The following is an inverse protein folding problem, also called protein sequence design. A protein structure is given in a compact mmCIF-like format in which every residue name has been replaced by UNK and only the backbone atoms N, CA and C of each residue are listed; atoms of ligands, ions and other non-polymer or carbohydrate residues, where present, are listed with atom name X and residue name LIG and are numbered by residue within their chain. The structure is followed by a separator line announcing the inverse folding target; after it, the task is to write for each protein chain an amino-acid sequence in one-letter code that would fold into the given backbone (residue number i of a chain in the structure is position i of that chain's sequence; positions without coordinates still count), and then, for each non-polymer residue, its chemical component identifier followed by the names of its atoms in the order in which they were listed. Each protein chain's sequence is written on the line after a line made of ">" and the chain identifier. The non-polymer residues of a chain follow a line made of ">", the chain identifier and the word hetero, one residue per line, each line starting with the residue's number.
data_IF_875089241058
#
_entry.id   IF_875089241058
#
_cell.length_a   1.000
_cell.length_b   1.000
_cell.length_c   1.000
_cell.angle_alpha   90.00
_cell.angle_beta   90.00
_cell.angle_gamma   90.00
#
_symmetry.space_group_name_H-M   'P 1'
#
loop_
_entity.id
_entity.type
_entity.pdbx_description
1 polymer ?
#
# COMPACT_ATOMS: atom_id res chain seq x y z
N UNK A 1 -41.35 10.59 31.71
CA UNK A 1 -41.13 9.19 30.53
C UNK A 1 -39.82 8.89 30.42
N UNK A 2 -39.14 7.56 30.49
CA UNK A 2 -38.09 7.32 30.85
C UNK A 2 -37.18 7.30 29.68
N UNK A 3 -35.81 7.91 30.12
CA UNK A 3 -34.95 7.95 28.91
C UNK A 3 -34.05 6.67 29.36
N UNK A 4 -33.33 5.94 27.70
CA UNK A 4 -33.09 5.01 27.74
C UNK A 4 -31.88 4.66 27.78
N UNK A 5 -30.60 4.67 28.48
CA UNK A 5 -29.07 4.74 28.47
C UNK A 5 -28.86 3.37 27.47
N UNK A 6 -27.69 4.53 25.98
CA UNK A 6 -27.31 3.16 25.47
C UNK A 6 -25.94 2.97 26.36
N UNK A 7 -25.72 1.32 26.94
CA UNK A 7 -24.81 1.51 27.51
C UNK A 7 -23.57 1.21 26.69
N UNK A 8 -22.35 2.09 26.81
CA UNK A 8 -21.08 1.59 26.28
C UNK A 8 -20.84 0.33 26.57
N UNK A 9 -20.57 -0.71 25.47
CA UNK A 9 -19.78 -2.07 25.98
C UNK A 9 -18.51 -1.59 25.92
N UNK A 10 -17.69 -1.93 27.25
CA UNK A 10 -15.87 -2.03 26.74
C UNK A 10 -15.59 -3.23 26.06
N UNK A 11 -15.08 -3.19 24.66
CA UNK A 11 -14.27 -4.65 23.98
C UNK A 11 -13.51 -5.22 25.31
N UNK A 12 -14.07 -6.35 25.27
CA UNK A 12 -13.75 -7.83 26.10
C UNK A 12 -12.57 -7.69 25.49
N UNK A 13 -11.41 -8.89 26.19
CA UNK A 13 -10.10 -8.87 25.82
C UNK A 13 -10.15 -10.59 24.64
N UNK A 14 -10.99 -10.73 24.25
CA UNK A 14 -11.50 -12.19 23.33
C UNK A 14 -10.99 -11.10 21.08
N UNK A 15 -10.73 -10.07 21.33
CA UNK A 15 -10.59 -9.43 19.88
C UNK A 15 -9.61 -9.89 19.46
N UNK A 16 -7.87 -10.41 20.02
CA UNK A 16 -7.49 -10.76 19.46
C UNK A 16 -6.75 -12.62 18.80
N UNK A 17 -7.38 -13.38 19.11
CA UNK A 17 -7.49 -14.74 18.29
C UNK A 17 -7.89 -14.07 17.01
N UNK A 18 -9.10 -13.62 16.91
CA UNK A 18 -10.24 -12.80 15.56
C UNK A 18 -9.26 -12.61 14.51
N UNK A 19 -8.45 -11.65 14.99
CA UNK A 19 -7.33 -10.99 14.00
C UNK A 19 -6.28 -11.61 13.45
N UNK A 20 -5.87 -12.74 14.22
CA UNK A 20 -5.02 -13.81 13.13
C UNK A 20 -5.49 -15.02 12.98
N UNK A 21 -6.66 -15.12 13.08
CA UNK A 21 -7.77 -16.22 12.46
C UNK A 21 -8.27 -15.49 11.24
N UNK A 22 -8.24 -14.45 10.84
CA UNK A 22 -8.74 -13.41 9.82
C UNK A 22 -7.65 -13.46 8.55
N UNK A 23 -6.67 -14.19 8.86
CA UNK A 23 -5.28 -14.51 8.04
C UNK A 23 -4.57 -15.81 8.10
N UNK A 24 -4.27 -16.00 6.88
CA UNK A 24 -3.76 -17.26 6.59
C UNK A 24 -2.33 -17.21 6.43
N UNK A 25 -1.40 -18.22 7.30
CA UNK A 25 0.26 -17.69 7.36
C UNK A 25 0.70 -18.62 5.92
N UNK A 26 1.62 -17.74 5.23
CA UNK A 26 2.52 -18.19 4.67
C UNK A 26 4.02 -18.17 4.53
N UNK A 27 4.69 -17.90 3.50
CA UNK A 27 6.05 -18.64 3.88
C UNK A 27 6.77 -17.31 4.80
N UNK A 28 7.94 -17.69 5.44
CA UNK A 28 8.38 -16.69 5.97
C UNK A 28 9.46 -15.61 5.26
N UNK A 29 9.18 -14.54 4.58
CA UNK A 29 9.80 -13.74 3.48
C UNK A 29 11.08 -12.73 4.34
N UNK A 30 11.16 -12.50 5.03
CA UNK A 30 12.81 -12.04 6.02
C UNK A 30 12.45 -12.20 7.84
N UNK A 31 13.96 -12.28 8.02
CA UNK A 31 13.88 -12.12 9.59
C UNK A 31 14.55 -10.51 9.92
N UNK A 32 13.97 -10.13 10.76
CA UNK A 32 14.38 -8.43 11.26
C UNK A 32 15.25 -9.06 12.55
N UNK A 33 15.34 -7.83 12.63
CA UNK A 33 16.94 -7.63 14.29
C UNK A 33 15.98 -8.26 15.31
N UNK A 34 14.46 -7.77 15.38
CA UNK A 34 13.57 -8.10 16.60
C UNK A 34 12.34 -9.18 16.28
N UNK A 35 12.35 -9.69 14.90
CA UNK A 35 11.21 -10.87 14.61
C UNK A 35 11.57 -11.28 13.24
N UNK A 36 10.29 -12.10 13.08
CA UNK A 36 10.08 -12.51 11.72
C UNK A 36 9.12 -11.55 10.51
N UNK A 37 9.78 -11.70 9.86
CA UNK A 37 8.53 -11.14 8.30
C UNK A 37 8.05 -12.04 7.62
N UNK A 38 6.36 -12.34 7.61
CA UNK A 38 5.94 -13.56 7.31
C UNK A 38 5.06 -13.04 6.31
N UNK A 39 4.69 -13.63 5.21
CA UNK A 39 3.53 -13.13 4.06
C UNK A 39 2.32 -13.76 4.46
N UNK A 40 1.56 -12.98 4.38
CA UNK A 40 -0.20 -13.83 4.86
C UNK A 40 -0.80 -13.28 3.83
N UNK A 41 -2.00 -14.11 4.00
CA UNK A 41 -3.16 -13.55 3.21
C UNK A 41 -4.29 -13.62 4.08
N UNK A 42 -5.43 -12.99 3.85
CA UNK A 42 -6.47 -12.47 4.04
C UNK A 42 -7.83 -13.13 3.47
N UNK A 43 -8.13 -13.61 4.74
CA UNK A 43 -9.23 -14.75 4.47
C UNK A 43 -10.67 -14.32 3.52
N UNK A 44 -10.80 -12.85 3.95
CA UNK A 44 -11.76 -12.40 3.50
C UNK A 44 -11.89 -11.89 2.14
N UNK A 45 -10.81 -11.63 1.60
CA UNK A 45 -10.81 -11.14 -0.02
C UNK A 45 -9.71 -12.12 -0.47
N UNK A 46 -8.75 -12.73 0.43
CA UNK A 46 -7.68 -13.16 -0.85
C UNK A 46 -6.52 -12.62 -1.06
N UNK A 47 -6.60 -11.05 -0.04
CA UNK A 47 -5.30 -10.31 -0.95
C UNK A 47 -3.85 -10.48 0.48
N UNK A 48 -2.88 -10.21 -0.34
CA UNK A 48 -1.78 -10.85 0.34
C UNK A 48 -1.32 -9.40 1.00
N UNK A 49 -0.62 -9.42 1.99
CA UNK A 49 0.55 -8.64 3.31
C UNK A 49 1.66 -9.05 3.75
N UNK A 50 2.33 -8.39 4.13
CA UNK A 50 3.48 -8.63 5.20
C UNK A 50 2.86 -8.67 6.69
N UNK A 51 3.38 -9.71 7.44
CA UNK A 51 3.49 -9.44 8.70
C UNK A 51 4.61 -9.70 9.74
N UNK A 52 4.71 -8.61 9.80
CA UNK A 52 6.06 -8.27 11.13
C UNK A 52 5.36 -8.70 12.27
N UNK A 53 6.32 -9.69 13.37
CA UNK A 53 5.86 -10.30 14.12
C UNK A 53 7.45 -10.49 15.14
N UNK A 54 7.01 -9.06 15.89
CA UNK A 54 8.07 -8.44 17.58
C UNK A 54 7.64 -9.26 18.48
N UNK A 55 8.76 -9.81 18.82
CA UNK A 55 8.70 -10.44 20.27
C UNK A 55 9.21 -9.30 21.62
N UNK A 56 8.11 -8.76 22.11
CA UNK A 56 7.98 -7.59 22.90
C UNK A 56 8.00 -7.98 24.82
N UNK A 57 8.41 -9.15 24.68
CA UNK A 57 8.70 -9.63 26.54
C UNK A 57 9.79 -9.10 27.53
N UNK A 58 11.13 -8.89 26.52
CA UNK A 58 12.31 -8.21 26.80
C UNK A 58 12.21 -6.78 26.46
N UNK A 59 11.30 -6.10 26.27
CA UNK A 59 11.05 -4.90 26.39
C UNK A 59 10.51 -4.52 27.51
N UNK A 60 10.60 -2.89 28.53
CA UNK A 60 10.27 -1.98 29.54
C UNK A 60 9.02 -1.96 28.94
N UNK A 61 8.07 -1.55 29.78
CA UNK A 61 6.55 -0.80 29.47
C UNK A 61 6.49 0.18 28.81
N UNK A 62 7.44 1.20 29.37
CA UNK A 62 7.27 2.48 28.61
C UNK A 62 7.82 2.03 26.70
N UNK A 63 8.68 1.33 26.50
CA UNK A 63 8.98 0.74 24.90
C UNK A 63 7.95 0.41 24.43
N UNK A 64 7.55 -0.65 24.77
CA UNK A 64 5.91 -1.27 24.46
C UNK A 64 5.04 -0.18 24.34
N UNK A 65 4.42 0.97 25.18
CA UNK A 65 3.73 2.08 24.89
C UNK A 65 4.15 2.96 23.65
N UNK A 66 5.02 3.09 23.48
CA UNK A 66 6.10 4.00 22.46
C UNK A 66 5.84 3.33 21.01
N UNK A 67 6.28 1.88 21.06
CA UNK A 67 6.04 1.37 19.85
C UNK A 67 4.39 1.14 19.24
N UNK A 68 3.40 0.58 20.40
CA UNK A 68 1.79 1.37 19.86
C UNK A 68 1.28 1.99 19.33
N UNK A 69 1.70 3.32 20.30
CA UNK A 69 2.30 4.32 19.83
C UNK A 69 2.29 5.13 18.25
N UNK A 70 3.49 4.52 17.79
CA UNK A 70 3.96 4.84 16.74
C UNK A 70 3.63 3.82 15.74
N UNK A 71 3.00 2.86 15.37
CA UNK A 71 2.65 2.09 14.62
C UNK A 71 0.98 2.87 14.66
N UNK A 72 0.74 3.29 15.40
CA UNK A 72 -1.36 4.24 15.60
C UNK A 72 -0.97 5.04 14.46
N UNK A 73 0.89 6.08 14.74
CA UNK A 73 0.56 7.09 13.84
C UNK A 73 0.92 7.06 12.67
N UNK A 74 1.57 5.65 12.23
CA UNK A 74 2.05 5.20 10.77
C UNK A 74 0.98 4.63 10.04
N UNK A 75 -0.38 3.92 10.67
CA UNK A 75 -1.61 4.19 10.52
C UNK A 75 -2.01 5.36 9.55
N UNK A 76 -2.03 6.60 10.46
CA UNK A 76 -2.56 7.50 9.72
C UNK A 76 -2.13 8.36 8.64
N UNK A 77 -1.01 7.95 8.55
CA UNK A 77 0.30 8.05 7.34
C UNK A 77 -0.46 7.40 5.40
N UNK A 78 -1.03 8.00 5.16
CA UNK A 78 -1.50 7.58 3.71
C UNK A 78 -0.53 8.75 2.34
N UNK A 79 0.30 7.59 1.80
CA UNK A 79 0.94 8.35 0.52
C UNK A 79 1.34 6.85 -0.20
N UNK A 80 1.06 6.90 -1.42
CA UNK A 80 1.74 6.05 -2.62
C UNK A 80 3.27 5.66 -2.61
N UNK A 81 4.30 6.64 -1.91
CA UNK A 81 5.07 5.97 -1.63
C UNK A 81 5.76 5.86 0.04
N UNK A 82 4.84 5.56 0.89
CA UNK A 82 5.25 4.84 2.00
C UNK A 82 4.10 3.37 2.21
N UNK A 83 4.52 2.86 2.71
CA UNK A 83 4.22 1.26 2.98
C UNK A 83 2.88 1.06 3.85
N UNK A 84 1.74 0.66 3.70
CA UNK A 84 0.36 1.14 4.30
C UNK A 84 0.58 -0.03 5.50
N UNK A 85 0.43 0.69 6.47
CA UNK A 85 -0.20 -0.29 7.88
C UNK A 85 -1.55 -0.43 7.40
N UNK A 86 -1.54 -1.65 7.97
CA UNK A 86 -3.64 -2.14 8.02
C UNK A 86 -4.06 -2.10 9.06
N UNK A 87 -3.18 -3.00 9.92
CA UNK A 87 -3.39 -3.34 11.14
C UNK A 87 -2.46 -3.86 12.41
N UNK A 88 -3.04 -3.99 13.71
CA UNK A 88 -1.84 -4.52 14.45
C UNK A 88 -3.01 -5.32 15.53
N UNK A 89 -2.24 -5.86 16.13
CA UNK A 89 -2.37 -6.89 17.15
C UNK A 89 -0.79 -7.34 18.17
N UNK A 90 -2.12 -7.03 19.29
CA UNK A 90 -0.66 -7.36 20.87
C UNK A 90 -1.29 -8.90 21.36
N UNK A 91 -0.45 -9.89 21.21
CA UNK A 91 -0.72 -11.29 22.14
C UNK A 91 -0.35 -10.89 23.30
N UNK A 92 -0.97 -10.17 23.91
CA UNK A 92 -0.30 -10.68 25.87
C UNK A 92 0.29 -12.21 26.21
N UNK A 93 -0.56 -13.14 25.74
CA UNK A 93 0.28 -14.07 26.09
C UNK A 93 1.46 -15.13 26.01
N UNK A 94 1.38 -14.16 24.59
CA UNK A 94 2.73 -14.75 23.90
C UNK A 94 3.61 -13.96 23.90
N UNK A 95 3.50 -12.65 24.37
CA UNK A 95 4.86 -11.36 24.21
C UNK A 95 4.88 -11.26 23.06
N UNK A 96 3.97 -11.07 22.06
CA UNK A 96 4.11 -10.62 20.35
C UNK A 96 3.33 -9.73 20.04
N UNK A 97 3.86 -9.01 19.40
CA UNK A 97 3.04 -7.65 18.74
C UNK A 97 3.07 -7.88 16.98
N UNK A 98 2.42 -8.81 16.28
CA UNK A 98 1.99 -8.44 14.94
C UNK A 98 1.74 -7.30 14.45
N UNK A 99 1.90 -6.97 13.02
CA UNK A 99 1.81 -5.39 12.37
C UNK A 99 1.40 -6.02 10.77
N UNK A 100 0.26 -5.75 10.36
CA UNK A 100 0.05 -6.17 9.01
C UNK A 100 0.16 -5.25 8.23
N UNK A 101 0.97 -5.30 7.13
CA UNK A 101 0.95 -4.39 6.08
C UNK A 101 1.46 -4.48 4.92
N UNK A 102 1.50 -3.62 3.91
CA UNK A 102 1.35 -4.22 2.30
C UNK A 102 2.31 -5.05 2.01
N UNK A 103 2.38 -5.68 1.42
CA UNK A 103 3.40 -6.54 0.56
C UNK A 103 3.91 -5.84 -0.38
N UNK A 104 5.37 -5.90 -0.64
CA UNK A 104 6.23 -5.11 -1.72
C UNK A 104 7.02 -6.14 -2.40
N UNK A 105 6.51 -6.83 -3.58
CA UNK A 105 6.80 -7.68 -4.37
C UNK A 105 7.83 -7.77 -4.93
N UNK A 106 8.35 -6.26 -5.52
CA UNK A 106 9.71 -5.82 -6.10
C UNK A 106 11.27 -5.84 -5.54
N UNK A 107 11.24 -6.31 -3.87
CA UNK A 107 12.01 -6.43 -3.14
C UNK A 107 12.30 -4.94 -2.96
N UNK A 108 13.45 -4.31 -2.40
CA UNK A 108 14.44 -3.42 -1.63
C UNK A 108 15.43 -3.02 -2.60
N UNK A 109 15.51 -1.73 -2.42
CA UNK A 109 16.68 -0.91 -2.77
C UNK A 109 18.26 -1.57 -2.61
N UNK A 110 18.55 -2.30 -1.37
CA UNK A 110 19.95 -2.80 -0.98
C UNK A 110 20.16 -4.00 -2.01
N UNK A 111 18.80 -4.96 -2.69
CA UNK A 111 19.13 -6.02 -3.49
C UNK A 111 19.15 -5.41 -5.38
N UNK A 112 18.73 -4.38 -5.18
CA UNK A 112 18.84 -3.40 -6.48
C UNK A 112 20.43 -3.27 -6.46
N UNK A 113 21.43 -2.70 -5.80
CA UNK A 113 22.45 -2.41 -5.53
C UNK A 113 23.51 -3.58 -5.62
N UNK A 114 23.12 -5.11 -4.92
CA UNK A 114 23.76 -5.44 -4.77
C UNK A 114 23.90 -6.59 -6.28
N UNK A 115 22.70 -6.92 -7.17
CA UNK A 115 22.49 -6.95 -7.94
C UNK A 115 23.65 -5.90 -9.51
N UNK A 116 23.28 -4.69 -9.59
CA UNK A 116 24.26 -3.68 -9.98
C UNK A 116 25.77 -4.08 -9.93
N UNK A 117 26.00 -4.33 -8.72
CA UNK A 117 27.41 -4.44 -8.42
C UNK A 117 27.82 -5.56 -8.53
N UNK A 118 27.28 -7.00 -8.71
CA UNK A 118 26.85 -8.47 -9.54
C UNK A 118 27.43 -8.37 -10.39
N UNK A 119 26.40 -7.79 -11.26
CA UNK A 119 26.99 -7.64 -12.46
C UNK A 119 27.30 -6.63 -13.08
N UNK A 120 28.11 -5.32 -12.80
CA UNK A 120 29.19 -4.72 -12.95
C UNK A 120 28.65 -3.15 -13.48
N UNK A 121 27.47 -3.27 -13.89
CA UNK A 121 26.03 -2.22 -13.86
C UNK A 121 25.73 -0.92 -13.26
N UNK A 122 25.60 0.16 -14.14
CA UNK A 122 25.12 1.12 -13.35
C UNK A 122 23.50 1.60 -13.17
N UNK A 123 23.17 2.55 -13.03
CA UNK A 123 21.72 2.11 -13.01
C UNK A 123 21.52 3.67 -14.03
N UNK A 124 20.93 3.52 -15.02
CA UNK A 124 20.68 5.10 -15.59
C UNK A 124 20.02 6.23 -14.66
N UNK A 125 20.65 6.95 -15.11
CA UNK A 125 20.16 8.35 -14.24
C UNK A 125 18.72 8.58 -13.90
N UNK A 126 18.19 8.24 -14.71
CA UNK A 126 16.59 8.80 -14.89
C UNK A 126 16.08 7.82 -13.57
N UNK A 127 16.49 7.02 -13.58
CA UNK A 127 16.14 5.93 -12.75
C UNK A 127 16.61 6.00 -11.10
N UNK A 128 17.91 6.67 -10.80
CA UNK A 128 18.24 7.19 -9.58
C UNK A 128 17.13 8.26 -9.26
N UNK A 129 17.23 9.46 -10.17
CA UNK A 129 16.27 10.61 -10.14
C UNK A 129 14.75 9.90 -9.87
N UNK A 130 13.93 9.05 -10.62
CA UNK A 130 12.66 8.47 -10.21
C UNK A 130 12.84 8.02 -8.56
N UNK A 131 13.74 6.93 -8.48
CA UNK A 131 13.96 6.69 -6.73
C UNK A 131 14.14 8.16 -5.82
N UNK A 132 15.10 8.76 -6.05
CA UNK A 132 15.50 9.77 -5.10
C UNK A 132 13.91 10.78 -4.99
N UNK A 133 13.22 11.16 -6.17
CA UNK A 133 12.00 11.59 -5.94
C UNK A 133 10.94 11.03 -5.12
N UNK A 134 10.64 9.80 -5.71
CA UNK A 134 9.97 8.93 -4.74
C UNK A 134 9.74 9.13 -3.43
N UNK A 135 11.18 8.72 -2.36
CA UNK A 135 11.93 8.85 -1.76
C UNK A 135 11.29 10.45 -0.64
N UNK A 136 11.86 11.22 -1.75
CA UNK A 136 11.54 12.53 -0.90
C UNK A 136 10.33 13.04 -0.85
N UNK A 137 9.87 12.73 -1.47
CA UNK A 137 7.91 13.13 -1.59
C UNK A 137 7.17 11.92 -0.59
N UNK A 138 7.77 10.88 -0.06
CA UNK A 138 7.44 10.15 0.77
C UNK A 138 8.28 10.25 2.54
N UNK A 139 9.13 10.94 2.07
CA UNK A 139 10.01 12.06 3.42
C UNK A 139 9.04 13.12 3.73
N UNK A 140 8.70 13.75 2.59
CA UNK A 140 8.02 15.41 2.73
C UNK A 140 6.70 15.09 3.56
N UNK A 141 5.77 14.16 3.25
CA UNK A 141 4.52 13.56 3.60
C UNK A 141 4.70 12.91 5.40
N UNK A 142 6.05 12.49 5.54
CA UNK A 142 6.24 12.46 7.08
C UNK A 142 6.65 13.52 7.84
N UNK A 143 7.34 14.35 7.25
CA UNK A 143 7.93 15.23 7.76
C UNK A 143 7.20 16.47 8.03
N UNK A 144 6.25 16.79 7.02
CA UNK A 144 5.34 18.21 6.96
C UNK A 144 3.71 17.23 7.24
N UNK A 145 3.35 16.49 7.95
CA UNK A 145 2.18 15.89 8.13
C UNK A 145 1.08 16.88 8.72
N UNK A 146 0.05 17.28 7.79
CA UNK A 146 -0.75 17.71 7.98
C UNK A 146 -2.20 17.32 8.65
N UNK A 147 -3.01 17.13 9.60
CA UNK A 147 -3.84 16.88 10.63
C UNK A 147 -5.29 17.59 9.59
N UNK A 148 -6.21 17.17 9.62
CA UNK A 148 -8.04 17.76 8.91
C UNK A 148 -7.95 18.53 10.57
N UNK A 149 -8.55 19.74 10.59
CA UNK A 149 -8.81 20.75 11.26
C UNK A 149 -9.80 20.32 12.08
N UNK A 150 -9.47 20.29 13.21
CA UNK A 150 -10.34 20.26 14.59
C UNK A 150 -11.81 20.98 14.07
N UNK A 151 -13.05 20.58 14.38
CA UNK A 151 -13.90 21.69 14.54
C UNK A 151 -13.72 22.84 14.69
N UNK A 152 -12.99 23.30 16.11
CA UNK A 152 -12.43 24.54 15.78
C UNK A 152 -11.66 25.22 15.06
N UNK A 153 -11.71 24.65 13.83
CA UNK A 153 -10.96 25.62 12.19
C UNK A 153 -9.26 25.95 12.67
N UNK A 154 -8.58 25.78 13.80
CA UNK A 154 -7.14 26.04 13.77
C UNK A 154 -6.06 24.90 13.52
N UNK A 155 -5.59 25.25 12.68
CA UNK A 155 -4.28 24.17 12.11
C UNK A 155 -3.66 23.60 12.91
N UNK A 156 -3.47 22.29 13.25
CA UNK A 156 -2.33 21.57 14.49
C UNK A 156 -1.31 21.27 13.84
N UNK A 157 -0.83 21.86 14.49
CA UNK A 157 1.13 21.47 14.08
C UNK A 157 1.38 20.14 14.39
N UNK A 158 1.49 19.19 14.04
CA UNK A 158 1.21 17.63 14.00
C UNK A 158 2.84 17.68 14.44
N UNK A 159 3.13 16.70 15.21
CA UNK A 159 4.75 16.35 15.14
C UNK A 159 5.06 15.38 14.14
N UNK A 160 6.32 15.71 13.45
CA UNK A 160 6.83 15.36 12.43
C UNK A 160 7.22 13.84 12.50
N UNK A 161 6.83 13.02 11.82
CA UNK A 161 7.34 11.71 11.74
C UNK A 161 8.62 11.53 11.42
N UNK A 162 9.57 11.10 12.21
CA UNK A 162 11.03 10.63 11.40
C UNK A 162 11.56 9.17 11.24
N UNK A 163 12.03 8.62 9.97
CA UNK A 163 12.26 7.68 9.57
C UNK A 163 13.30 6.78 10.47
N UNK A 164 14.36 7.68 10.94
CA UNK A 164 15.29 7.13 11.72
C UNK A 164 16.09 6.44 11.45
N UNK A 165 15.77 5.01 10.49
CA UNK A 165 16.17 4.02 9.73
C UNK A 165 16.48 4.14 8.64
N UNK A 166 16.42 5.24 7.92
CA UNK A 166 16.68 5.04 6.55
C UNK A 166 18.15 4.32 6.01
N UNK A 167 17.71 3.34 5.47
CA UNK A 167 18.60 2.38 4.35
C UNK A 167 18.01 1.69 3.21
N UNK A 168 19.06 1.24 2.26
CA UNK A 168 18.54 1.03 0.82
C UNK A 168 17.41 -0.35 1.59
N UNK A 169 18.04 -1.34 2.37
CA UNK A 169 17.42 -2.47 2.83
C UNK A 169 16.11 -1.52 3.19
N UNK A 170 15.54 -0.80 3.64
CA UNK A 170 14.34 -0.23 4.21
C UNK A 170 13.45 0.58 3.16
N UNK A 171 14.15 0.60 1.79
CA UNK A 171 13.23 1.53 0.53
C UNK A 171 12.71 0.10 0.13
N UNK A 172 11.61 -0.39 -0.20
CA UNK A 172 10.97 -1.22 -0.73
C UNK A 172 10.52 -1.01 -1.96
N UNK A 173 10.48 -2.17 -2.52
CA UNK A 173 9.82 -1.77 -4.71
C UNK A 173 8.14 -2.50 -4.65
N UNK A 174 6.95 -1.39 -4.92
CA UNK A 174 6.23 -2.45 -5.20
C UNK A 174 6.47 -3.33 -6.51
N UNK A 175 5.37 -3.77 -6.82
CA UNK A 175 5.21 -5.06 -8.53
C UNK A 175 5.67 -4.01 -9.80
N UNK A 176 5.34 -2.66 -9.70
CA UNK A 176 5.43 -1.75 -11.03
C UNK A 176 7.27 -0.67 -10.99
N UNK A 177 8.09 -1.47 -9.12
CA UNK A 177 9.20 -1.20 -9.11
C UNK A 177 8.92 0.68 -8.37
N UNK A 178 8.14 1.13 -7.98
CA UNK A 178 7.79 1.97 -7.33
C UNK A 178 8.16 2.12 -5.65
N UNK A 179 9.18 2.96 -5.18
CA UNK A 179 9.22 3.10 -3.91
C UNK A 179 8.28 3.28 -3.25
N UNK A 180 8.46 2.34 -2.34
CA UNK A 180 7.59 2.09 -0.90
C UNK A 180 8.65 2.09 0.13
N UNK A 181 8.60 3.51 0.87
CA UNK A 181 9.62 3.64 2.73
C UNK A 181 8.59 3.08 3.66
N UNK A 182 9.26 2.37 4.05
CA UNK A 182 8.84 1.24 5.13
C UNK A 182 9.97 0.97 6.80
N UNK A 183 9.37 0.39 7.56
CA UNK A 183 10.87 -0.26 8.61
C UNK A 183 10.88 1.27 9.16
N UNK A 184 9.84 2.11 8.95
CA UNK A 184 10.12 3.30 10.02
C UNK A 184 10.88 2.52 11.62
N UNK A 185 11.86 3.56 12.19
CA UNK A 185 12.31 2.93 13.19
C UNK A 185 12.27 2.85 14.43
N UNK A 186 11.17 1.94 14.42
CA UNK A 186 9.93 1.56 15.26
C UNK A 186 11.33 0.63 16.28
N UNK A 187 12.35 0.17 16.01
CA UNK A 187 13.13 -1.12 16.46
C UNK A 187 13.94 0.11 16.71
N UNK A 188 14.53 1.33 16.57
CA UNK A 188 16.26 2.16 16.95
C UNK A 188 15.35 2.82 18.75
N UNK A 189 14.67 3.41 18.66
CA UNK A 189 13.99 3.40 19.32
C UNK A 189 14.23 2.42 21.18
N UNK A 190 13.91 1.47 20.55
CA UNK A 190 14.30 0.16 21.64
C UNK A 190 15.75 0.01 21.72
N UNK A 191 16.70 0.28 20.75
CA UNK A 191 18.02 0.20 20.41
C UNK A 191 18.44 1.55 21.26
N UNK A 192 18.13 2.67 20.87
CA UNK A 192 18.50 3.37 22.23
C UNK A 192 19.28 3.07 24.05
N UNK A 193 18.36 2.70 24.30
CA UNK A 193 19.01 2.09 25.92
C UNK A 193 19.83 0.44 25.34
N UNK A 194 19.75 -0.02 24.71
CA UNK A 194 21.07 -0.90 23.94
C UNK A 194 22.39 -0.43 23.51
N UNK A 195 22.26 0.45 22.94
CA UNK A 195 23.49 1.48 22.25
C UNK A 195 24.53 1.30 22.69
N UNK A 196 24.62 1.08 24.33
CA UNK A 196 25.94 0.60 24.99
C UNK A 196 26.73 -0.75 24.57
N UNK A 197 26.00 -2.20 23.80
CA UNK A 197 26.54 -3.42 24.12
C UNK A 197 26.61 -3.63 22.92
N UNK A 198 25.72 -3.54 21.92
CA UNK A 198 25.64 -4.41 20.94
C UNK A 198 24.69 -3.75 19.51
N UNK A 199 25.71 -3.13 18.82
CA UNK A 199 25.46 -2.92 17.27
C UNK A 199 25.91 -4.25 16.63
N UNK A 200 25.07 -4.52 16.15
CA UNK A 200 25.24 -5.87 14.65
C UNK A 200 25.04 -4.91 13.93
N UNK A 201 26.47 -4.55 13.13
CA UNK A 201 26.49 -3.78 11.46
C UNK A 201 26.93 -2.61 11.70
N UNK A 202 28.07 -2.14 10.59
CA UNK A 202 28.25 -0.51 10.71
C UNK A 202 27.01 0.18 10.31
N UNK A 203 26.92 1.20 10.67
CA UNK A 203 25.78 2.15 10.45
C UNK A 203 26.51 3.48 9.74
N UNK A 204 26.45 2.93 8.27
CA UNK A 204 27.41 3.53 6.94
C UNK A 204 25.69 5.07 6.77
N UNK A 205 24.80 4.75 6.87
CA UNK A 205 23.82 5.85 6.73
C UNK A 205 23.61 6.58 8.18
N UNK A 206 24.43 7.11 9.07
CA UNK A 206 24.45 7.88 10.82
C UNK A 206 25.21 8.92 10.39
N UNK A 207 24.52 10.25 10.95
CA UNK A 207 24.60 11.54 10.25
C UNK A 207 25.30 11.53 11.13
N UNK A 208 25.97 13.58 11.03
CA UNK A 208 27.21 13.64 12.00
C UNK A 208 26.63 14.04 13.50
N UNK A 209 25.81 14.66 13.42
CA UNK A 209 24.73 14.70 14.42
C UNK A 209 25.01 13.53 15.63
N UNK A 210 24.36 12.61 14.86
CA UNK A 210 24.35 11.89 15.57
C UNK A 210 25.61 10.51 16.14
N UNK A 211 26.11 10.81 15.40
CA UNK A 211 27.75 10.67 15.46
C UNK A 211 28.55 11.57 16.52
N UNK A 212 27.64 12.40 16.96
CA UNK A 212 28.64 13.20 18.35
C UNK A 212 27.16 13.74 19.20
N UNK A 213 26.20 12.48 19.43
CA UNK A 213 25.12 12.78 20.19
C UNK A 213 24.17 13.43 20.47
N UNK A 214 24.60 14.30 19.27
CA UNK A 214 23.37 15.67 19.37
C UNK A 214 22.16 14.58 18.54
N UNK A 215 20.71 15.49 18.90
CA UNK A 215 18.99 14.86 18.88
C UNK A 215 19.19 14.50 17.22
N UNK A 216 18.40 13.80 16.70
CA UNK A 216 18.46 13.39 16.03
C UNK A 216 17.03 14.70 15.29
N UNK A 217 16.73 14.78 13.40
CA UNK A 217 15.78 15.70 13.02
C UNK A 217 15.73 15.19 11.55
N UNK A 218 14.53 15.98 11.43
CA UNK A 218 14.38 15.53 9.74
C UNK A 218 15.02 15.96 8.91
N UNK A 219 16.37 16.66 9.22
CA UNK A 219 17.93 16.91 8.51
C UNK A 219 18.78 15.86 8.57
N UNK A 220 18.20 14.81 9.86
CA UNK A 220 19.03 13.62 9.91
C UNK A 220 18.94 12.48 8.72
N UNK A 221 17.22 12.65 8.14
CA UNK A 221 16.63 11.69 7.42
C UNK A 221 17.07 12.62 5.99
N UNK A 222 17.47 13.41 5.65
CA UNK A 222 18.18 14.12 4.20
C UNK A 222 19.43 13.54 4.35
N UNK A 223 20.15 13.31 5.22
CA UNK A 223 21.85 13.26 4.93
C UNK A 223 21.28 11.88 5.06
N UNK A 224 20.43 10.81 5.46
CA UNK A 224 20.87 9.59 5.12
C UNK A 224 20.23 9.24 3.83
N UNK A 225 19.31 9.56 3.08
CA UNK A 225 18.96 9.72 1.88
C UNK A 225 19.85 10.43 1.11
N UNK A 226 20.73 11.39 1.07
CA UNK A 226 21.89 11.86 0.57
C UNK A 226 22.59 10.26 0.45
N UNK A 227 23.23 9.90 1.13
CA UNK A 227 23.99 8.50 1.36
C UNK A 227 23.29 7.32 0.32
N UNK A 228 21.98 7.35 0.33
CA UNK A 228 21.34 6.02 -0.25
C UNK A 228 21.36 6.50 -1.80
N UNK A 229 21.03 8.07 -2.07
CA UNK A 229 21.19 8.63 -3.44
C UNK A 229 22.61 8.22 -4.29
N UNK A 230 23.53 8.48 -3.48
CA UNK A 230 24.75 8.00 -3.63
C UNK A 230 25.79 6.98 -3.90
N UNK A 231 24.67 5.79 -2.72
CA UNK A 231 25.11 3.90 -3.09
C UNK A 231 24.36 4.07 -4.08
N UNK A 232 23.01 4.26 -4.95
CA UNK A 232 22.63 3.77 -6.14
C UNK A 232 23.50 4.46 -7.01
N UNK A 233 24.45 5.26 -7.31
CA UNK A 233 25.18 5.74 -8.24
C UNK A 233 26.21 5.23 -8.03
N UNK A 234 26.92 5.21 -6.46
CA UNK A 234 28.65 4.27 -6.73
C UNK A 234 28.49 3.23 -6.58
N UNK A 235 27.30 2.49 -6.06
CA UNK A 235 27.54 0.76 -5.62
C UNK A 235 27.95 0.42 -4.24
N UNK A 236 28.21 1.80 -3.91
CA UNK A 236 29.19 1.35 -1.82
C UNK A 236 28.69 2.82 -1.50
N UNK A 237 28.56 2.80 0.16
CA UNK A 237 28.49 3.90 0.87
C UNK A 237 29.30 5.14 0.39
N UNK A 238 29.14 6.68 0.80
CA UNK A 238 30.04 7.37 0.59
C UNK A 238 31.23 7.28 1.38
N UNK A 239 30.56 7.09 2.85
CA UNK A 239 31.37 6.69 4.16
C UNK A 239 31.54 5.19 4.11
N UNK A 240 32.81 4.37 3.46
CA UNK A 240 32.95 3.06 3.67
C UNK A 240 33.93 3.07 4.80
N UNK A 241 34.17 2.18 5.97
CA UNK A 241 35.25 1.92 6.38
C UNK A 241 35.21 0.61 7.41
N UNK A 242 36.26 -0.11 7.88
CA UNK A 242 36.07 -1.34 7.88
C UNK A 242 36.08 -1.61 9.78
N UNK A 243 35.87 -0.38 10.54
CA UNK A 243 34.72 0.09 11.80
C UNK A 243 34.93 1.18 12.06
N UNK A 244 33.83 1.04 13.40
CA UNK A 244 32.82 2.14 13.44
C UNK A 244 33.97 3.54 13.79
N UNK A 245 34.80 3.14 14.39
CA UNK A 245 36.10 4.37 14.95
C UNK A 245 36.33 5.31 13.34
N UNK A 246 36.56 4.29 12.59
CA UNK A 246 37.11 5.06 10.93
C UNK A 246 36.14 5.51 10.73
N UNK A 247 35.02 5.08 10.41
CA UNK A 247 33.68 5.00 9.68
C UNK A 247 32.99 6.98 10.80
N UNK A 248 32.47 6.46 11.74
CA UNK A 248 32.66 8.39 12.69
C UNK A 248 34.11 9.56 11.99
N UNK A 249 34.80 9.12 11.89
CA UNK A 249 35.84 9.77 11.34
C UNK A 249 35.98 10.29 10.15
N UNK A 250 35.67 9.38 9.26
CA UNK A 250 34.80 9.99 7.70
C UNK A 250 34.18 10.92 7.71
N UNK A 251 32.95 9.95 8.55
CA UNK A 251 31.46 11.46 8.81
C UNK A 251 31.74 12.79 8.77
N UNK A 252 32.70 12.55 10.54
CA UNK A 252 32.88 13.96 10.73
C UNK A 252 34.07 14.86 9.98
N UNK A 253 34.78 14.36 8.81
CA UNK A 253 35.41 14.82 7.74
C UNK A 253 34.54 15.66 7.05
N UNK A 254 33.31 14.98 6.23
CA UNK A 254 32.42 14.95 5.12
C UNK A 254 32.79 15.41 3.90
N UNK A 255 34.22 14.22 3.38
CA UNK A 255 34.75 14.19 2.19
C UNK A 255 34.18 13.14 2.00
N UNK A 256 33.01 13.57 0.27
CA UNK A 256 32.21 12.72 -0.06
C UNK A 256 33.22 12.63 -1.19
N UNK A 257 32.98 11.76 -1.45
CA UNK A 257 34.22 11.31 -2.87
C UNK A 257 32.72 11.54 -4.33
N UNK A 258 33.14 11.88 -5.44
CA UNK A 258 32.84 12.62 -7.02
C UNK A 258 32.16 11.22 -6.97
N UNK A 259 30.54 11.86 -7.93
CA UNK A 259 30.09 10.12 -8.10
C UNK A 259 30.64 9.47 -9.45
N UNK A 260 30.67 8.36 -9.95
CA UNK A 260 31.38 7.62 -11.28
C UNK A 260 30.69 8.25 -11.81
N UNK A 261 31.26 8.42 -13.69
CA UNK A 261 30.79 8.28 -14.78
C UNK A 261 29.83 7.35 -15.16
N UNK A 262 28.47 7.35 -15.62
CA UNK A 262 28.48 8.53 -16.27
C UNK A 262 27.68 9.38 -15.45
N UNK A 263 26.93 9.92 -14.12
CA UNK A 263 26.39 10.13 -13.78
C UNK A 263 26.67 12.15 -13.81
N UNK A 264 25.71 12.50 -13.90
CA UNK A 264 25.64 14.50 -14.50
C UNK A 264 26.15 14.97 -12.72
N UNK A 265 26.53 16.39 -13.26
CA UNK A 265 26.93 17.34 -12.29
C UNK A 265 25.59 17.65 -10.91
N UNK A 266 24.53 18.04 -11.92
CA UNK A 266 23.49 18.28 -11.16
C UNK A 266 23.24 17.18 -9.90
N UNK A 267 23.50 16.11 -10.10
CA UNK A 267 23.21 14.50 -9.21
C UNK A 267 24.07 14.72 -8.05
N UNK A 268 25.35 15.31 -8.93
CA UNK A 268 26.29 15.47 -7.79
C UNK A 268 26.34 16.48 -6.76
N UNK A 269 25.81 17.71 -7.48
CA UNK A 269 25.60 18.59 -6.58
C UNK A 269 24.09 18.67 -5.46
N UNK A 270 23.17 17.81 -6.13
CA UNK A 270 22.11 17.63 -5.19
C UNK A 270 22.70 16.64 -4.13
N UNK A 271 23.34 15.40 -3.88
CA UNK A 271 24.01 14.71 -3.19
C UNK A 271 24.94 15.96 -2.27
N UNK A 272 25.79 16.45 -2.62
CA UNK A 272 26.93 17.35 -2.17
C UNK A 272 26.01 18.49 -1.10
N UNK A 273 24.77 18.78 -1.51
CA UNK A 273 23.57 19.57 -0.63
C UNK A 273 22.89 18.60 0.51
N UNK A 274 22.70 17.47 0.02
CA UNK A 274 22.31 16.57 1.67
C UNK A 274 23.43 16.49 2.66
N UNK A 275 24.54 15.85 2.10
CA UNK A 275 25.69 15.77 2.61
C UNK A 275 26.42 16.36 3.65
N UNK A 276 26.08 17.39 3.86
CA UNK A 276 26.64 19.11 4.41
C UNK A 276 26.68 18.27 5.62
N UNK A 277 27.90 18.89 6.60
CA UNK A 277 28.18 18.74 7.89
C UNK A 277 27.20 19.46 8.81
N UNK A 278 26.78 20.23 8.71
CA UNK A 278 26.29 21.43 8.90
C UNK A 278 24.64 20.96 8.66
N UNK A 279 24.05 20.35 10.07
CA UNK A 279 22.82 19.92 9.42
C UNK A 279 21.47 21.22 8.98
N UNK A 280 22.24 22.70 9.45
CA UNK A 280 20.69 23.74 9.28
C UNK A 280 21.38 24.26 8.03
N UNK A 281 22.52 23.88 7.14
CA UNK A 281 22.99 24.05 5.65
C UNK A 281 22.25 22.96 4.81
N UNK A 282 21.83 21.41 4.86
CA UNK A 282 21.12 20.77 3.88
C UNK A 282 19.80 21.30 3.89
N UNK A 283 19.55 21.20 2.64
CA UNK A 283 18.13 21.15 2.29
C UNK A 283 16.65 20.32 2.85
N UNK A 284 15.44 20.97 2.84
CA UNK A 284 14.56 20.14 3.84
C UNK A 284 14.21 19.62 2.58
N UNK A 285 13.25 18.32 2.61
CA UNK A 285 12.31 17.54 1.44
C UNK A 285 11.61 18.80 0.71
N UNK A 286 11.06 20.04 0.80
CA UNK A 286 10.27 20.73 0.56
C UNK A 286 11.34 21.42 -0.64
N UNK A 287 12.61 21.66 0.05
CA UNK A 287 13.29 22.59 -1.22
C UNK A 287 13.80 21.32 -1.94
N UNK A 288 14.18 19.92 -1.68
CA UNK A 288 14.55 19.41 -2.64
C UNK A 288 13.54 18.82 -3.82
N UNK A 289 12.39 18.76 -3.32
CA UNK A 289 10.90 18.99 -4.18
C UNK A 289 10.84 20.04 -5.18
N UNK A 290 11.82 21.12 -4.98
CA UNK A 290 12.13 22.29 -6.31
C UNK A 290 12.51 21.97 -6.71
N UNK A 291 13.73 21.28 -6.72
CA UNK A 291 15.02 20.47 -7.81
C UNK A 291 14.04 20.25 -9.21
N UNK A 292 14.68 20.59 -10.26
CA UNK A 292 13.61 20.52 -11.48
C UNK A 292 13.58 19.01 -12.31
N UNK A 293 14.80 18.66 -11.53
CA UNK A 293 14.58 17.05 -11.72
C UNK A 293 14.14 16.04 -11.03
N UNK A 294 13.69 16.02 -10.07
CA UNK A 294 13.03 15.69 -8.90
C UNK A 294 11.49 16.17 -9.22
N UNK A 295 11.26 17.80 -9.72
CA UNK A 295 10.21 17.73 -10.17
C UNK A 295 9.54 17.16 -11.41
N UNK A 296 10.68 16.61 -12.52
CA UNK A 296 10.15 16.08 -13.39
C UNK A 296 9.80 14.79 -13.23
N UNK A 297 10.78 14.25 -12.48
CA UNK A 297 10.47 12.47 -12.07
C UNK A 297 9.50 12.41 -11.34
N UNK A 298 9.06 13.42 -10.28
CA UNK A 298 7.46 13.24 -9.61
C UNK A 298 6.48 13.25 -10.65
N UNK A 299 6.66 14.21 -11.89
CA UNK A 299 4.86 14.50 -12.72
C UNK A 299 5.01 12.64 -13.58
N UNK A 300 6.12 12.65 -14.21
CA UNK A 300 6.59 11.50 -14.67
C UNK A 300 5.72 10.23 -14.15
N UNK A 301 6.02 10.17 -12.85
CA UNK A 301 5.74 9.41 -11.92
C UNK A 301 4.08 9.36 -11.89
N UNK A 302 3.57 10.71 -11.43
CA UNK A 302 2.31 10.90 -11.61
C UNK A 302 0.96 10.45 -12.84
N UNK A 303 1.97 10.73 -13.85
CA UNK A 303 1.42 10.79 -15.35
C UNK A 303 1.22 9.34 -15.42
N UNK A 304 2.51 8.49 -15.04
CA UNK A 304 2.50 6.71 -15.43
C UNK A 304 1.35 6.09 -14.03
N UNK A 305 0.97 6.64 -12.89
CA UNK A 305 0.38 5.94 -11.72
C UNK A 305 -1.05 6.44 -12.68
N UNK A 306 -1.36 8.06 -12.80
CA UNK A 306 -2.78 8.21 -13.57
C UNK A 306 -3.04 7.46 -14.83
N UNK A 307 -2.33 7.17 -15.67
CA UNK A 307 -2.65 6.01 -17.13
C UNK A 307 -2.96 4.75 -16.63
N UNK A 308 -1.94 4.03 -15.75
CA UNK A 308 -2.63 2.68 -14.95
C UNK A 308 -3.63 2.85 -14.57
N UNK A 309 -4.21 3.43 -13.79
CA UNK A 309 -5.81 4.24 -13.10
C UNK A 309 -6.69 4.05 -14.11
N UNK A 310 -6.17 4.63 -15.45
CA UNK A 310 -7.52 4.79 -16.35
C UNK A 310 -7.31 3.71 -17.41
N UNK A 311 -6.44 2.72 -17.26
CA UNK A 311 -6.37 1.74 -17.98
C UNK A 311 -7.04 0.18 -17.38
N UNK A 312 -6.92 0.29 -15.78
CA UNK A 312 -7.28 -0.53 -15.13
C UNK A 312 -8.76 -0.37 -15.30
N UNK A 313 -9.03 0.79 -14.63
CA UNK A 313 -10.91 1.10 -15.30
C UNK A 313 -11.49 1.20 -16.55
N UNK A 314 -11.00 1.80 -17.57
CA UNK A 314 -11.64 1.01 -18.58
C UNK A 314 -11.50 -0.62 -18.89
N UNK A 315 -10.78 -1.63 -18.53
CA UNK A 315 -10.89 -2.45 -18.79
C UNK A 315 -11.96 -3.37 -17.57
N UNK A 316 -12.04 -2.57 -16.56
CA UNK A 316 -13.31 -2.97 -15.66
C UNK A 316 -14.58 -2.81 -16.21
N UNK A 317 -14.79 -1.39 -16.90
CA UNK A 317 -15.96 -0.63 -17.56
C UNK A 317 -16.13 -1.59 -18.92
N UNK A 318 -15.17 -1.94 -19.53
CA UNK A 318 -15.72 -2.93 -20.86
C UNK A 318 -16.28 -4.17 -20.23
N UNK A 319 -15.51 -5.00 -18.95
CA UNK A 319 -15.91 -6.43 -18.70
C UNK A 319 -17.28 -6.12 -18.02
N UNK A 320 -17.92 -5.15 -17.26
CA UNK A 320 -19.33 -4.94 -16.80
C UNK A 320 -20.04 -4.49 -18.29
N UNK A 321 -19.55 -3.81 -19.10
CA UNK A 321 -20.46 -3.43 -20.37
C UNK A 321 -20.92 -5.23 -21.74
N UNK A 322 -19.93 -5.91 -21.09
CA UNK A 322 -20.04 -7.15 -21.87
C UNK A 322 -20.75 -8.36 -20.89
N UNK A 323 -20.49 -8.14 -19.31
CA UNK A 323 -21.38 -8.75 -18.38
C UNK A 323 -22.97 -8.62 -18.71
N UNK A 324 -23.11 -7.07 -19.06
CA UNK A 324 -24.73 -6.56 -18.84
C UNK A 324 -25.35 -6.68 -20.42
N UNK A 325 -24.60 -6.67 -21.45
CA UNK A 325 -25.28 -7.51 -22.82
C UNK A 325 -25.45 -8.45 -22.51
N UNK A 326 -24.79 -9.69 -22.53
CA UNK A 326 -24.70 -10.95 -22.08
C UNK A 326 -26.65 -11.39 -21.10
N UNK A 327 -26.51 -10.35 -19.94
CA UNK A 327 -28.03 -9.94 -19.10
C UNK A 327 -29.14 -9.45 -19.91
N UNK A 328 -28.56 -8.87 -21.01
CA UNK A 328 -29.97 -8.21 -21.41
C UNK A 328 -30.26 -9.14 -22.79
N UNK A 329 -29.30 -10.39 -23.64
CA UNK A 329 -29.79 -11.74 -24.43
C UNK A 329 -30.55 -12.33 -23.62
N UNK A 330 -30.42 -12.55 -22.10
CA UNK A 330 -30.68 -13.74 -21.47
C UNK A 330 -32.20 -13.51 -20.88
N UNK A 331 -32.39 -11.73 -20.77
CA UNK A 331 -33.84 -11.52 -20.70
C UNK A 331 -34.47 -11.27 -21.75
N UNK A 332 -34.22 -10.88 -22.96
CA UNK A 332 -34.94 -11.23 -23.94
C UNK A 332 -35.57 -12.51 -24.57
N UNK A 333 -34.37 -13.28 -24.53
CA UNK A 333 -34.70 -14.51 -24.89
C UNK A 333 -35.91 -15.31 -23.63
N UNK A 334 -35.98 -15.04 -22.31
CA UNK A 334 -36.77 -15.38 -21.52
C UNK A 334 -38.15 -14.76 -21.57
N UNK A 335 -38.22 -13.14 -22.41
CA UNK A 335 -39.58 -12.36 -22.30
C UNK A 335 -40.12 -13.33 -23.64
N UNK A 336 -39.42 -13.54 -24.79
CA UNK A 336 -39.53 -14.49 -25.71
C UNK A 336 -40.12 -15.69 -25.71
N UNK A 337 -39.88 -16.22 -24.26
CA UNK A 337 -40.26 -17.99 -24.23
C UNK A 337 -41.73 -17.32 -23.55
N UNK A 338 -41.75 -16.50 -21.90
CA UNK A 338 -42.85 -15.95 -21.77
C UNK A 338 -44.23 -15.22 -22.65
N UNK A 339 -43.60 -15.08 -23.99
CA UNK A 339 -44.64 -14.42 -24.53
C UNK A 339 -45.23 -15.85 -25.64
N UNK A 340 -44.34 -16.67 -25.80
CA UNK A 340 -44.82 -18.12 -26.52
C UNK A 340 -45.85 -18.77 -25.39
N UNK A 341 -45.36 -18.90 -24.18
CA UNK A 341 -46.55 -19.44 -23.33
C UNK A 341 -47.35 -18.99 -23.04
N UNK A 342 -48.06 -17.74 -23.23
CA UNK A 342 -48.69 -17.15 -22.74
C UNK A 342 -49.54 -17.24 -24.12
N UNK A 343 -49.36 -17.12 -25.39
CA UNK A 343 -49.69 -17.51 -26.76
C UNK A 343 -50.60 -18.92 -26.06
N UNK A 344 -49.65 -19.65 -25.98
CA UNK A 344 -50.28 -20.86 -25.97
C UNK A 344 -51.55 -21.00 -24.69
N UNK A 345 -51.07 -20.66 -23.33
CA UNK A 345 -52.67 -20.48 -22.79
C UNK A 345 -53.35 -19.82 -23.22
N UNK A 346 -53.85 -18.69 -24.18
CA UNK A 346 -54.99 -18.22 -24.34
C UNK A 346 -55.47 -19.12 -26.05
N UNK A 347 -54.43 -19.40 -26.09
CA UNK A 347 -54.75 -20.91 -27.31
C UNK A 347 -56.16 -21.60 -26.92
N UNK A 348 -55.20 -22.15 -25.58
CA UNK A 348 -56.37 -23.11 -24.61
C UNK A 348 -57.28 -22.60 -23.71
N UNK A 349 -57.46 -21.71 -23.17
CA UNK A 349 -58.38 -20.52 -22.81
C UNK A 349 -59.66 -20.71 -23.94
N UNK A 350 -59.09 -20.11 -24.97
CA UNK A 350 -60.12 -20.07 -26.24
C UNK A 350 -60.62 -21.43 -27.27
N UNK A 351 -60.13 -22.55 -26.72
CA UNK A 351 -60.47 -23.63 -27.05
C UNK A 351 -61.67 -23.93 -26.97
N UNK A 352 -62.09 -24.08 -25.43
CA UNK A 352 -64.14 -24.47 -24.95
C UNK A 352 -64.63 -23.83 -25.78
N UNK A 353 -64.33 -22.18 -25.88
CA UNK A 353 -65.47 -21.32 -26.94
C UNK A 353 -65.31 -22.17 -28.33
N UNK A 354 -64.49 -22.18 -28.72
CA UNK A 354 -64.53 -22.66 -30.52
C UNK A 354 -65.17 -24.07 -30.29
N UNK A 355 -65.26 -25.19 -29.34
CA UNK A 355 -65.58 -26.48 -29.62
C UNK A 355 -67.23 -25.71 -29.21
N UNK A 356 -67.41 -25.19 -28.59
CA UNK A 356 -69.05 -24.78 -28.45
C UNK A 356 -69.72 -24.24 -29.79
N UNK A 357 -68.56 -23.60 -30.14
CA UNK A 357 -69.20 -22.95 -31.61
C UNK A 357 -69.11 -23.49 -32.77
N UNK A 358 -68.53 -25.02 -32.32
CA UNK A 358 -68.61 -26.20 -33.65
C UNK A 358 -69.89 -27.12 -33.60
N UNK A 359 -69.87 -27.24 -32.32
CA UNK A 359 -71.21 -28.02 -31.37
C UNK A 359 -72.50 -27.26 -32.15
N UNK A 360 -72.59 -25.90 -31.77
CA UNK A 360 -73.48 -25.06 -32.49
C UNK A 360 -74.15 -25.11 -33.81
N UNK A 361 -73.18 -25.44 -34.64
CA UNK A 361 -72.88 -25.05 -35.98
C UNK A 361 -73.35 -26.43 -36.24
N UNK A 362 -72.57 -27.40 -35.90
CA UNK A 362 -73.15 -29.15 -36.29
C UNK A 362 -74.65 -29.17 -35.87
N UNK A 363 -75.26 -28.64 -34.70
CA UNK A 363 -76.49 -28.86 -34.15
C UNK A 363 -77.47 -27.68 -35.15
N UNK A 364 -76.94 -27.12 -35.79
CA UNK A 364 -77.59 -26.34 -37.07
C UNK A 364 -77.84 -26.75 -38.19
N UNK A 365 -76.44 -27.50 -38.26
CA UNK A 365 -76.53 -28.40 -39.80
C UNK A 365 -77.32 -29.41 -39.67
N UNK A 366 -77.51 -29.67 -38.39
CA UNK A 366 -78.63 -31.32 -37.92
C UNK A 366 -80.19 -31.00 -38.21
N UNK A 367 -80.39 -30.10 -38.17
CA UNK A 367 -81.99 -28.96 -37.85
C UNK A 367 -81.89 -28.85 -39.37
N UNK A 368 -81.35 -28.12 -39.75
CA UNK A 368 -81.98 -28.12 -41.15
C UNK A 368 -81.96 -29.07 -42.53
N UNK A 369 -80.87 -30.27 -41.95
CA UNK A 369 -81.29 -31.46 -42.49
C UNK A 369 -82.49 -32.51 -42.26
N UNK A 370 -83.22 -31.78 -41.50
CA UNK A 370 -84.63 -32.91 -40.42
C UNK A 370 -85.97 -31.88 -41.64
N UNK A 371 -85.35 -30.54 -41.62
CA UNK A 371 -86.64 -29.76 -42.04
C UNK A 371 -86.36 -30.23 -43.78
N UNK A 372 -85.14 -30.78 -44.31
CA UNK A 372 -85.42 -31.15 -46.03
C UNK A 372 -85.79 -31.97 -46.19
N UNK A 373 -86.08 -32.96 -45.17
CA UNK A 373 -86.76 -34.46 -44.99
C UNK A 373 -88.61 -34.49 -44.66
N UNK A 374 -89.23 -33.08 -44.09
CA UNK A 374 -90.59 -33.04 -43.75
C UNK A 374 -91.36 -32.32 -45.14
N UNK A 375 -90.60 -31.74 -46.40
CA UNK A 375 -91.28 -31.58 -47.59
C UNK A 375 -91.79 -32.69 -48.45
N UNK A 376 -91.47 -33.39 -48.94
CA UNK A 376 -91.47 -34.16 -49.43
C UNK A 376 -92.15 -35.53 -49.09
N UNK A 377 -93.92 -35.19 -49.18
CA UNK A 377 -94.85 -36.11 -49.30
C UNK A 377 -96.15 -35.44 -50.02
#
# INVERSE_FOLDING_TARGET
>A
MRAVAASGSRPTSGGGAYVLEGYEALDVIGNGTFGLIRKVRRKSDGMLFARKELNFERMNERDRKHIVSEVNILRTLQHDNVVRYEERYVDTENGILYIVMELCEGGDLGTVIKRCRRTKTHLPEESVWSFFAQMTAALEACHYRTVAPTMSGAPRTVQAILHRDLKPENVFLDADQNVKLGDFGLSKQMAAQAFANTYVGTPYYMSPELATGQPYDIKSDVWALGCIVYELCALCPPFDASNQTELTRKIKQGAVPALPRPYSRDLQEAVNAMLQLDHRRRPTTRQLLQIRQIKMACRTHDIAVLHKHVRVEKERLHAQALALEKREALLQAREQKLALQTQEVQEWSDYPSRSKALDERCLLYTSDAADERSSVD
#
